data_IF_699812285144
#
_entry.id   IF_699812285144
#
_cell.length_a   1.000
_cell.length_b   1.000
_cell.length_c   1.000
_cell.angle_alpha   90.00
_cell.angle_beta   90.00
_cell.angle_gamma   90.00
#
_symmetry.space_group_name_H-M   'P 1'
#
loop_
_entity.id
_entity.type
_entity.pdbx_description
1 polymer ?
#
# COMPACT_ATOMS: atom_id res chain seq x y z
N UNK A 1 -29.03 -23.72 15.66
CA UNK A 1 -29.02 -22.75 16.42
C UNK A 1 -27.80 -23.08 17.51
N UNK A 2 -27.12 -24.29 18.30
CA UNK A 2 -26.36 -24.69 19.15
C UNK A 2 -24.96 -23.59 18.83
N UNK A 3 -24.53 -24.42 17.56
CA UNK A 3 -23.00 -23.03 17.40
C UNK A 3 -23.66 -21.42 17.39
N UNK A 4 -24.59 -21.16 16.76
CA UNK A 4 -24.63 -19.66 17.30
C UNK A 4 -24.92 -18.95 18.43
N UNK A 5 -25.25 -19.76 19.29
CA UNK A 5 -25.64 -19.55 20.87
C UNK A 5 -24.58 -20.03 21.27
N UNK A 6 -23.44 -21.09 21.00
CA UNK A 6 -22.04 -21.07 22.04
C UNK A 6 -21.25 -19.48 21.30
N UNK A 7 -21.03 -19.40 20.14
CA UNK A 7 -20.50 -18.17 19.64
C UNK A 7 -21.48 -16.89 20.61
N UNK A 8 -22.39 -16.39 20.75
CA UNK A 8 -22.97 -15.74 21.60
C UNK A 8 -22.20 -15.86 23.08
N UNK A 9 -22.62 -17.05 23.52
CA UNK A 9 -22.03 -17.18 25.18
C UNK A 9 -20.85 -16.95 25.57
N UNK A 10 -19.88 -17.52 24.27
CA UNK A 10 -18.42 -17.53 24.31
C UNK A 10 -18.23 -15.38 24.35
N UNK A 11 -18.82 -15.23 23.27
CA UNK A 11 -18.76 -13.59 23.26
C UNK A 11 -19.30 -12.56 24.47
N UNK A 12 -20.24 -13.11 25.07
CA UNK A 12 -20.57 -12.52 26.25
C UNK A 12 -20.06 -13.21 27.70
N UNK A 13 -19.00 -14.20 27.39
CA UNK A 13 -18.17 -14.57 28.84
C UNK A 13 -16.72 -13.78 28.59
N UNK A 14 -16.21 -13.43 26.80
CA UNK A 14 -15.37 -12.92 27.03
C UNK A 14 -15.48 -10.93 27.27
N UNK A 15 -16.83 -10.33 27.10
CA UNK A 15 -17.09 -9.37 27.75
C UNK A 15 -16.93 -8.96 29.13
N UNK A 16 -17.28 -10.23 30.03
CA UNK A 16 -16.78 -10.41 31.00
C UNK A 16 -15.38 -10.36 32.17
N UNK A 17 -14.55 -10.53 31.03
CA UNK A 17 -12.80 -10.61 31.83
C UNK A 17 -12.66 -12.04 31.67
N UNK A 18 -13.23 -13.15 31.73
CA UNK A 18 -13.10 -14.18 32.29
C UNK A 18 -12.47 -15.29 31.39
N UNK A 19 -12.01 -14.81 30.37
CA UNK A 19 -11.34 -15.72 29.40
C UNK A 19 -10.22 -15.50 29.08
N UNK A 20 -9.07 -15.66 29.11
CA UNK A 20 -7.66 -15.74 28.43
C UNK A 20 -7.45 -14.94 26.74
N UNK A 21 -8.39 -15.24 26.55
CA UNK A 21 -8.40 -15.31 24.90
C UNK A 21 -9.52 -14.06 24.49
N UNK A 22 -9.78 -13.27 25.57
CA UNK A 22 -10.97 -12.12 25.33
C UNK A 22 -10.14 -10.86 24.51
N UNK A 23 -8.53 -10.58 25.51
CA UNK A 23 -7.72 -9.19 25.22
C UNK A 23 -7.45 -9.66 23.82
N UNK A 24 -7.19 -10.98 23.16
CA UNK A 24 -6.37 -11.08 21.76
C UNK A 24 -8.23 -10.95 21.02
N UNK A 25 -9.15 -11.14 21.25
CA UNK A 25 -10.42 -10.85 20.12
C UNK A 25 -10.76 -9.47 20.33
N UNK A 26 -10.61 -8.67 21.15
CA UNK A 26 -10.51 -7.59 20.79
C UNK A 26 -9.72 -6.67 19.96
N UNK A 27 -8.60 -7.11 20.18
CA UNK A 27 -7.08 -7.11 18.88
C UNK A 27 -7.66 -7.58 17.49
N UNK A 28 -8.36 -8.69 17.50
CA UNK A 28 -8.73 -9.02 16.67
C UNK A 28 -10.04 -8.14 15.37
N UNK A 29 -10.81 -7.93 16.63
CA UNK A 29 -11.78 -7.07 16.35
C UNK A 29 -11.22 -4.89 15.60
N UNK A 30 -10.16 -5.13 16.56
CA UNK A 30 -10.01 -4.18 16.17
C UNK A 30 -8.59 -4.14 14.70
N UNK A 31 -7.33 -4.97 14.50
CA UNK A 31 -7.16 -5.50 13.12
C UNK A 31 -8.15 -5.47 11.84
N UNK A 32 -9.27 -5.85 12.02
CA UNK A 32 -10.22 -5.57 11.08
C UNK A 32 -10.90 -4.24 10.44
N UNK A 33 -10.55 -3.35 11.82
CA UNK A 33 -11.20 -2.11 11.35
C UNK A 33 -10.10 -1.12 10.26
N UNK A 34 -8.54 -1.43 11.26
CA UNK A 34 -7.35 -1.04 10.98
C UNK A 34 -7.38 -1.64 9.24
N UNK A 35 -7.48 -2.94 8.64
CA UNK A 35 -7.57 -3.56 7.48
C UNK A 35 -8.55 -2.50 6.64
N UNK A 36 -10.08 -2.42 6.81
CA UNK A 36 -10.77 -1.71 6.07
C UNK A 36 -10.71 -0.29 6.30
N UNK A 37 -9.99 0.34 7.14
CA UNK A 37 -9.46 1.86 6.93
C UNK A 37 -8.40 2.29 5.38
N UNK A 38 -7.54 0.60 5.93
CA UNK A 38 -6.21 0.97 4.67
C UNK A 38 -6.68 0.20 3.66
N UNK A 39 -7.87 -0.40 3.50
CA UNK A 39 -8.14 -0.39 1.88
C UNK A 39 -8.50 0.33 1.59
N UNK A 40 -9.57 0.96 2.55
CA UNK A 40 -9.90 2.48 1.80
C UNK A 40 -9.27 3.55 1.59
N UNK A 41 -7.99 3.72 2.23
CA UNK A 41 -6.59 4.24 1.60
C UNK A 41 -6.05 4.09 0.56
N UNK A 42 -6.36 2.38 0.16
CA UNK A 42 -5.29 1.80 -0.87
C UNK A 42 -6.04 2.53 -2.70
N UNK A 43 -7.73 2.66 -1.93
CA UNK A 43 -8.15 2.83 -3.25
C UNK A 43 -8.42 3.95 -3.71
N UNK A 44 -7.37 5.30 -2.80
CA UNK A 44 -7.07 6.79 -3.55
C UNK A 44 -5.82 6.41 -4.28
N UNK A 45 -6.48 7.62 -5.12
CA UNK A 45 -5.23 7.50 -6.05
C UNK A 45 -3.78 7.85 -5.51
N UNK A 46 -3.68 8.35 -4.83
CA UNK A 46 -2.57 8.84 -3.93
C UNK A 46 -1.62 7.84 -3.24
N UNK A 47 -2.23 6.37 -3.30
CA UNK A 47 -1.40 5.03 -2.97
C UNK A 47 -1.14 4.46 -4.26
N UNK A 48 -1.78 4.24 -5.41
CA UNK A 48 -1.21 4.12 -6.60
C UNK A 48 0.30 4.67 -7.06
N UNK A 49 0.00 6.09 -6.46
CA UNK A 49 1.37 6.75 -6.94
C UNK A 49 2.50 6.66 -6.00
N UNK A 50 2.36 5.68 -4.81
CA UNK A 50 3.15 5.33 -3.62
C UNK A 50 3.82 4.33 -4.56
N UNK A 51 2.82 3.17 -4.71
CA UNK A 51 3.36 2.20 -5.40
C UNK A 51 4.13 2.04 -6.43
N UNK A 52 4.22 3.32 -7.26
CA UNK A 52 4.90 3.61 -8.48
C UNK A 52 6.13 4.58 -8.23
N UNK A 53 6.32 4.90 -7.10
CA UNK A 53 7.29 5.80 -6.88
C UNK A 53 7.40 7.00 -6.86
N UNK A 54 6.44 7.55 -7.63
CA UNK A 54 6.43 9.15 -8.12
C UNK A 54 5.64 9.84 -6.72
N UNK A 55 6.59 10.26 -5.91
CA UNK A 55 5.88 10.90 -4.98
C UNK A 55 5.29 12.65 -5.70
N UNK A 56 4.58 12.70 -5.70
CA UNK A 56 4.24 14.87 -5.91
C UNK A 56 3.95 15.22 -4.60
N UNK A 57 4.30 16.61 -4.35
CA UNK A 57 4.34 17.34 -3.36
C UNK A 57 2.77 17.43 -2.71
N UNK A 58 1.83 17.16 -3.90
CA UNK A 58 0.14 17.14 -3.62
C UNK A 58 -0.26 15.92 -2.95
N UNK A 59 0.40 14.75 -2.93
CA UNK A 59 0.57 13.48 -2.92
C UNK A 59 0.61 13.25 -1.43
N UNK A 60 2.23 14.15 -0.97
CA UNK A 60 2.35 14.00 0.44
C UNK A 60 1.13 14.68 1.10
N UNK A 61 0.92 15.78 0.72
CA UNK A 61 0.08 16.67 1.34
C UNK A 61 -1.48 15.85 1.89
N UNK A 62 -2.10 15.19 0.87
CA UNK A 62 -3.20 14.13 0.87
C UNK A 62 -2.87 13.11 1.51
N UNK A 63 -1.87 12.27 1.92
CA UNK A 63 -1.33 11.45 2.87
C UNK A 63 -1.55 11.56 4.10
N UNK A 64 -0.80 13.22 4.65
CA UNK A 64 -0.68 13.65 5.89
C UNK A 64 -2.26 13.66 6.51
N UNK A 65 -2.81 14.37 5.57
CA UNK A 65 -4.32 14.75 5.64
C UNK A 65 -5.16 13.23 6.37
N UNK A 66 -5.03 12.39 5.11
CA UNK A 66 -5.69 11.05 5.32
C UNK A 66 -5.30 10.52 6.74
N UNK A 67 -3.97 9.80 7.02
CA UNK A 67 -3.18 9.59 7.91
C UNK A 67 -3.11 9.97 9.16
N UNK A 68 -3.38 11.61 9.36
CA UNK A 68 -3.77 12.27 10.33
C UNK A 68 -5.14 12.16 11.04
N UNK A 69 -5.83 12.15 10.40
CA UNK A 69 -7.43 11.80 10.60
C UNK A 69 -7.29 10.31 11.14
N UNK A 70 -6.90 9.36 10.65
CA UNK A 70 -6.65 7.73 10.98
C UNK A 70 -6.40 7.93 12.03
N UNK A 71 -4.99 8.46 12.29
CA UNK A 71 -4.38 8.47 13.60
C UNK A 71 -5.21 8.70 15.10
N UNK A 72 -5.82 10.16 14.82
CA UNK A 72 -6.83 10.81 15.29
C UNK A 72 -7.94 9.97 15.56
N UNK A 73 -8.59 9.57 15.16
CA UNK A 73 -10.11 8.33 14.68
C UNK A 73 -9.17 6.97 15.68
N UNK A 74 -8.12 6.56 15.51
CA UNK A 74 -7.62 5.56 16.17
C UNK A 74 -7.48 5.68 17.66
N UNK A 75 -7.31 7.09 18.11
CA UNK A 75 -6.97 7.44 19.51
C UNK A 75 -8.66 7.38 20.25
N UNK A 76 -9.73 7.83 19.55
CA UNK A 76 -10.67 7.30 19.87
C UNK A 76 -11.77 6.37 20.01
N UNK A 77 -11.51 5.31 18.79
CA UNK A 77 -11.72 4.30 18.80
C UNK A 77 -10.81 3.30 19.47
N UNK A 78 -10.75 2.89 20.42
CA UNK A 78 -10.05 2.19 21.80
C UNK A 78 -11.57 0.72 21.89
N UNK A 79 -10.59 -0.17 22.61
CA UNK A 79 -11.00 -1.30 22.96
C UNK A 79 -10.72 -1.75 24.05
N UNK A 80 -11.56 -2.06 24.91
CA UNK A 80 -11.13 -2.33 26.17
C UNK A 80 -10.55 -3.86 26.51
N UNK A 81 -9.29 -3.79 26.56
CA UNK A 81 -8.55 -4.85 27.20
C UNK A 81 -8.23 -4.72 28.71
N UNK A 82 -8.85 -5.45 29.41
CA UNK A 82 -8.59 -5.94 30.87
C UNK A 82 -8.99 -4.93 31.75
N UNK A 83 -10.20 -3.60 31.74
CA UNK A 83 -10.46 -2.65 31.90
C UNK A 83 -9.41 -1.24 31.79
N UNK A 84 -8.40 -1.79 30.33
CA UNK A 84 -8.16 -0.88 29.55
C UNK A 84 -7.92 -0.41 28.34
N UNK A 85 -8.09 0.59 28.44
CA UNK A 85 -8.62 0.92 26.46
C UNK A 85 -7.03 1.12 25.97
N UNK A 86 -7.32 -0.35 24.87
CA UNK A 86 -6.52 -0.35 23.92
C UNK A 86 -6.45 0.19 22.57
N UNK A 87 -5.55 0.76 21.64
CA UNK A 87 -5.83 1.43 20.74
C UNK A 87 -4.55 0.87 19.23
N UNK A 88 -4.99 1.44 18.22
CA UNK A 88 -4.09 0.64 16.94
C UNK A 88 -3.44 1.89 16.48
N UNK A 89 -3.27 3.30 16.96
CA UNK A 89 -2.99 4.52 17.01
C UNK A 89 -1.25 4.49 15.97
N UNK A 90 -0.76 3.81 17.29
CA UNK A 90 0.88 3.60 16.97
C UNK A 90 1.21 2.64 15.20
N UNK A 91 0.05 1.78 15.28
CA UNK A 91 0.11 0.82 14.17
C UNK A 91 -0.03 1.59 12.30
N UNK A 92 -1.12 2.32 12.86
CA UNK A 92 -1.26 3.49 11.41
C UNK A 92 -0.39 4.67 11.41
N UNK A 93 0.06 5.10 12.84
CA UNK A 93 1.34 5.91 12.48
C UNK A 93 2.55 5.43 11.40
N UNK A 94 3.04 3.99 12.37
CA UNK A 94 4.12 3.52 12.07
C UNK A 94 4.03 3.24 10.54
N UNK A 95 2.41 2.48 9.55
CA UNK A 95 2.43 2.40 8.47
C UNK A 95 2.53 3.91 7.34
N UNK A 96 2.02 4.46 7.99
CA UNK A 96 2.46 6.06 6.80
C UNK A 96 3.35 6.23 7.11
N UNK A 97 4.24 6.26 8.27
CA UNK A 97 5.99 6.41 7.83
C UNK A 97 6.68 5.31 7.18
N UNK A 98 6.00 3.80 7.03
CA UNK A 98 7.08 2.89 6.45
C UNK A 98 6.69 3.39 5.01
N UNK A 99 5.23 4.18 5.04
CA UNK A 99 4.70 4.12 3.25
C UNK A 99 4.92 5.45 3.02
N UNK A 100 5.02 6.64 3.41
CA UNK A 100 5.27 8.08 2.96
C UNK A 100 7.10 8.72 3.18
N UNK A 101 7.13 7.89 4.13
CA UNK A 101 8.88 8.22 4.91
C UNK A 101 8.69 9.56 5.55
N UNK A 102 9.48 10.26 5.79
CA UNK A 102 10.10 11.27 6.79
C UNK A 102 8.88 12.43 6.22
N UNK A 103 8.28 12.65 5.18
CA UNK A 103 8.00 14.19 4.79
C UNK A 103 6.28 13.67 5.14
N UNK A 104 6.05 12.47 5.59
CA UNK A 104 4.52 11.98 5.95
C UNK A 104 4.38 11.50 7.06
N UNK A 105 5.56 10.48 7.54
CA UNK A 105 5.52 9.61 9.15
C UNK A 105 5.90 10.76 9.74
N UNK A 106 6.58 11.74 9.93
CA UNK A 106 6.99 12.85 11.04
C UNK A 106 5.78 13.46 11.24
N UNK A 107 5.71 13.93 9.66
CA UNK A 107 3.81 15.00 10.24
C UNK A 107 3.00 14.16 11.03
N UNK A 108 2.26 13.19 10.46
CA UNK A 108 1.56 12.26 10.91
C UNK A 108 1.62 11.58 12.11
N UNK A 109 2.84 11.76 13.10
CA UNK A 109 3.32 11.19 14.13
C UNK A 109 3.06 12.34 14.98
N UNK A 110 3.41 13.46 14.66
CA UNK A 110 3.58 14.52 15.63
C UNK A 110 1.95 15.06 15.92
N UNK A 111 1.08 15.22 14.91
CA UNK A 111 -0.37 15.82 14.77
C UNK A 111 -1.21 14.35 15.60
N UNK A 112 -0.76 13.42 15.49
CA UNK A 112 -1.52 12.27 16.16
C UNK A 112 -0.91 12.22 17.59
N UNK A 113 0.24 12.46 17.96
CA UNK A 113 0.66 12.18 19.19
C UNK A 113 0.40 13.59 19.96
N UNK A 114 0.33 14.73 19.28
CA UNK A 114 0.03 15.82 20.20
C UNK A 114 -1.86 15.75 20.27
N UNK A 115 -2.44 15.25 19.31
CA UNK A 115 -4.12 15.21 19.71
C UNK A 115 -3.92 14.15 21.06
N UNK A 116 -3.30 13.07 20.95
CA UNK A 116 -3.44 12.23 22.09
C UNK A 116 -3.06 12.60 23.31
N UNK A 117 -1.67 13.39 23.36
CA UNK A 117 -1.01 14.00 24.42
C UNK A 117 -2.39 14.89 25.24
N UNK A 118 -2.99 15.74 24.04
CA UNK A 118 -4.04 16.70 24.67
C UNK A 118 -5.13 16.39 25.21
N UNK A 119 -5.77 14.56 24.33
CA UNK A 119 -7.14 14.27 25.46
C UNK A 119 -6.87 14.06 27.09
N UNK A 120 -5.79 14.01 27.07
CA UNK A 120 -5.18 13.51 28.78
C UNK A 120 -5.36 12.34 29.31
N UNK A 121 -5.51 12.16 30.52
CA UNK A 121 -4.92 10.97 31.50
C UNK A 121 -3.67 10.45 31.54
N UNK A 122 -3.95 9.42 32.20
CA UNK A 122 -2.79 9.41 33.28
C UNK A 122 -1.81 8.32 32.25
N UNK A 123 -1.86 8.24 30.98
CA UNK A 123 -1.43 7.46 29.47
C UNK A 123 -0.72 8.67 28.99
N UNK A 124 -1.25 9.67 28.52
CA UNK A 124 -1.45 11.11 27.49
C UNK A 124 0.33 11.13 27.39
N UNK A 125 1.29 11.86 28.22
CA UNK A 125 2.68 11.57 27.83
C UNK A 125 3.31 10.67 27.19
N UNK A 126 2.80 9.46 28.04
CA UNK A 126 3.87 8.30 27.32
C UNK A 126 2.84 7.93 25.98
N UNK A 127 1.73 8.15 25.75
CA UNK A 127 1.69 7.50 24.34
C UNK A 127 1.37 8.22 23.59
N UNK A 128 1.47 9.92 23.93
CA UNK A 128 1.96 11.25 22.87
C UNK A 128 3.02 10.71 22.07
N UNK A 129 4.20 10.97 23.42
CA UNK A 129 6.16 10.29 22.95
C UNK A 129 5.87 9.23 21.90
N UNK A 130 5.54 8.29 22.63
CA UNK A 130 5.79 6.87 21.69
C UNK A 130 5.02 7.00 20.46
N UNK A 131 3.74 7.93 20.37
CA UNK A 131 3.19 7.85 18.74
C UNK A 131 4.03 8.92 18.28
N UNK A 132 4.84 10.04 18.87
CA UNK A 132 5.80 10.34 17.40
C UNK A 132 6.96 9.88 17.29
N UNK A 133 6.99 8.67 18.00
CA UNK A 133 8.76 8.28 17.57
C UNK A 133 8.12 6.97 17.10
N UNK A 134 6.69 7.02 16.44
CA UNK A 134 6.94 5.15 15.88
C UNK A 134 6.62 6.16 14.47
N UNK A 135 6.26 7.62 14.25
CA UNK A 135 6.73 8.19 12.85
C UNK A 135 7.55 8.32 12.86
N UNK A 136 8.75 8.66 13.50
CA UNK A 136 10.19 8.77 13.98
C UNK A 136 11.11 7.62 13.38
N UNK A 137 10.62 6.57 13.92
CA UNK A 137 11.38 5.50 13.68
C UNK A 137 11.00 4.58 12.47
N UNK A 138 10.08 4.53 12.29
CA UNK A 138 9.47 4.24 10.31
C UNK A 138 9.70 5.09 9.44
N UNK A 139 10.00 6.28 9.86
CA UNK A 139 10.38 7.46 8.67
C UNK A 139 11.91 7.27 8.40
N UNK A 140 12.83 6.90 9.88
CA UNK A 140 14.08 5.94 9.78
C UNK A 140 14.22 5.09 8.80
N UNK A 141 13.13 4.16 8.99
CA UNK A 141 13.58 2.75 8.65
C UNK A 141 13.02 3.13 7.04
N UNK A 142 12.31 3.62 6.59
CA UNK A 142 12.21 3.86 5.09
C UNK A 142 13.30 4.50 4.67
N UNK A 143 14.00 5.47 4.89
CA UNK A 143 14.98 6.05 4.65
C UNK A 143 16.52 4.74 4.45
N UNK A 144 16.67 3.66 4.96
CA UNK A 144 17.26 3.05 5.54
C UNK A 144 17.61 1.66 4.90
N UNK A 145 15.82 1.52 4.20
CA UNK A 145 15.59 0.52 3.39
C UNK A 145 15.29 1.30 1.58
N UNK A 146 15.68 2.62 1.10
CA UNK A 146 16.04 3.00 0.16
C UNK A 146 14.46 3.46 -0.13
N UNK A 147 13.30 4.05 0.41
CA UNK A 147 12.41 4.78 0.21
C UNK A 147 11.34 3.48 -0.24
N UNK A 148 11.71 1.98 -0.15
CA UNK A 148 10.72 1.29 -0.42
C UNK A 148 9.98 0.69 1.02
N UNK A 149 9.48 -0.14 0.81
CA UNK A 149 8.51 -0.49 2.05
C UNK A 149 8.81 -1.89 2.32
N UNK A 150 9.22 -2.16 3.37
CA UNK A 150 9.57 -3.90 4.44
C UNK A 150 9.12 -4.68 4.05
N UNK A 151 9.76 -6.05 3.56
CA UNK A 151 9.17 -7.45 3.42
C UNK A 151 8.21 -7.26 4.70
N UNK A 152 7.45 -8.77 4.58
CA UNK A 152 6.43 -8.49 5.58
C UNK A 152 7.15 -9.05 6.64
N UNK A 153 8.19 -9.76 6.83
CA UNK A 153 8.84 -10.70 8.12
C UNK A 153 9.99 -9.58 8.46
N UNK A 154 10.00 -8.55 7.76
CA UNK A 154 11.18 -7.20 8.25
C UNK A 154 9.94 -5.96 9.49
N UNK A 155 8.98 -6.18 8.46
CA UNK A 155 7.44 -4.96 9.29
C UNK A 155 7.40 -5.54 10.10
N UNK A 156 6.85 -7.03 10.62
CA UNK A 156 6.35 -7.70 11.31
C UNK A 156 7.74 -7.41 12.80
N UNK A 157 9.02 -7.99 12.29
CA UNK A 157 10.12 -7.45 13.16
C UNK A 157 10.02 -6.24 14.20
N UNK A 158 10.19 -5.47 12.80
CA UNK A 158 9.84 -3.91 13.41
C UNK A 158 8.75 -3.30 14.35
N UNK A 159 7.77 -3.90 14.23
CA UNK A 159 6.57 -3.69 14.65
C UNK A 159 6.57 -4.28 16.08
N UNK A 160 7.54 -5.51 16.41
CA UNK A 160 7.55 -6.25 17.57
C UNK A 160 8.42 -5.53 18.59
N UNK A 161 9.46 -5.09 17.87
CA UNK A 161 10.46 -4.14 18.68
C UNK A 161 9.98 -3.11 19.26
N UNK A 162 9.40 -1.95 18.49
CA UNK A 162 8.51 -0.91 18.58
C UNK A 162 7.63 -1.18 19.72
N UNK A 163 6.52 -2.00 19.61
CA UNK A 163 5.64 -2.52 20.42
C UNK A 163 6.42 -2.86 22.21
N UNK A 164 7.28 -3.18 22.06
CA UNK A 164 8.15 -3.24 23.26
C UNK A 164 8.69 -2.01 23.64
N UNK A 165 9.19 -1.22 22.91
CA UNK A 165 9.67 0.25 23.15
C UNK A 165 8.30 0.99 23.30
N UNK A 166 7.53 0.99 22.76
CA UNK A 166 5.86 1.59 23.35
C UNK A 166 5.63 1.46 25.04
N UNK A 167 5.36 0.25 25.32
CA UNK A 167 5.18 0.01 26.57
C UNK A 167 6.21 0.12 27.47
N UNK A 168 7.47 0.23 27.00
CA UNK A 168 9.07 0.45 27.77
C UNK A 168 8.32 2.07 27.97
N UNK A 169 8.06 3.08 27.12
CA UNK A 169 7.43 4.49 27.29
C UNK A 169 6.49 4.33 28.32
N UNK A 170 5.36 3.89 28.21
CA UNK A 170 4.53 3.86 29.24
C UNK A 170 4.64 3.44 30.49
N UNK A 171 5.73 2.40 30.79
CA UNK A 171 6.30 2.16 32.30
C UNK A 171 6.97 3.36 32.62
N UNK A 172 7.80 4.00 32.06
CA UNK A 172 8.45 4.96 32.90
C UNK A 172 8.46 6.71 32.56
N UNK A 173 7.17 7.27 31.46
CA UNK A 173 6.55 8.00 31.56
C UNK A 173 5.45 8.16 32.19
N UNK A 174 4.60 6.98 32.73
CA UNK A 174 3.40 7.16 33.53
C UNK A 174 3.96 6.88 35.05
N UNK A 175 3.03 7.34 36.13
CA UNK A 175 3.30 7.08 37.44
C UNK A 175 2.97 6.17 38.05
N UNK A 176 4.31 5.74 38.65
CA UNK A 176 4.48 4.64 39.04
C UNK A 176 3.07 3.95 40.19
N UNK A 177 2.54 2.94 40.85
CA UNK A 177 2.85 1.91 39.83
C UNK A 177 2.01 1.65 38.73
N UNK A 178 1.13 2.38 38.12
CA UNK A 178 0.03 1.87 37.22
C UNK A 178 0.86 1.92 35.81
N UNK A 179 2.11 2.71 35.51
CA UNK A 179 2.27 2.55 33.90
C UNK A 179 2.57 1.09 33.94
N UNK A 180 3.38 0.34 35.16
CA UNK A 180 3.85 -1.20 35.13
C UNK A 180 2.39 -2.12 34.72
N UNK A 181 1.63 -1.32 35.40
CA UNK A 181 0.50 -2.43 35.62
C UNK A 181 -0.49 -2.32 34.26
N UNK A 182 -0.57 -1.44 33.38
CA UNK A 182 -0.93 -1.36 32.12
C UNK A 182 -0.06 -1.71 31.13
N UNK A 183 1.37 -1.48 31.21
CA UNK A 183 1.88 -2.19 30.21
C UNK A 183 2.41 -3.84 30.29
N UNK A 184 2.13 -4.57 31.89
CA UNK A 184 1.50 -5.71 31.72
C UNK A 184 0.35 -6.25 31.13
N UNK A 185 -0.46 -5.69 31.30
CA UNK A 185 -2.06 -5.67 30.60
C UNK A 185 -2.08 -5.64 28.98
N UNK A 186 -1.47 -4.77 28.64
CA UNK A 186 -1.73 -4.42 27.39
C UNK A 186 -0.46 -5.12 26.29
N UNK A 187 0.63 -5.09 26.96
CA UNK A 187 2.08 -5.58 26.61
C UNK A 187 1.35 -6.98 25.06
N UNK A 188 1.05 -7.68 25.53
CA UNK A 188 0.58 -9.25 24.76
C UNK A 188 -0.08 -9.16 23.92
N UNK A 189 -1.82 -8.37 24.31
CA UNK A 189 -2.28 -8.60 23.43
C UNK A 189 -2.18 -7.48 22.06
N UNK A 190 -1.79 -6.26 22.62
CA UNK A 190 -2.02 -5.18 21.77
C UNK A 190 -0.78 -5.26 20.59
N UNK A 191 0.91 -5.72 21.10
CA UNK A 191 1.65 -6.25 20.25
C UNK A 191 1.29 -7.13 19.29
N UNK A 192 0.71 -8.48 19.81
CA UNK A 192 -0.24 -9.32 19.00
C UNK A 192 -1.04 -8.76 17.88
N UNK A 193 -1.78 -7.88 18.32
CA UNK A 193 -3.07 -6.95 17.21
C UNK A 193 -1.76 -5.98 16.27
N UNK A 194 -0.89 -5.39 16.84
CA UNK A 194 0.13 -4.37 15.71
C UNK A 194 1.09 -5.29 15.28
N UNK A 195 1.34 -6.34 15.79
CA UNK A 195 2.51 -6.90 14.61
C UNK A 195 1.71 -7.73 13.32
N UNK A 196 0.48 -8.37 13.70
CA UNK A 196 -0.50 -9.29 12.65
C UNK A 196 -1.06 -8.04 11.84
N UNK A 197 -1.00 -7.01 12.43
CA UNK A 197 -1.75 -5.79 11.93
C UNK A 197 -0.66 -5.54 10.74
N UNK A 198 0.23 -5.36 10.86
CA UNK A 198 1.57 -4.52 10.01
C UNK A 198 1.85 -5.75 8.66
N UNK A 199 1.92 -7.23 9.19
CA UNK A 199 2.45 -8.21 8.64
C UNK A 199 1.35 -8.23 7.50
N UNK A 200 -0.51 -8.11 7.58
CA UNK A 200 -1.49 -8.56 6.84
C UNK A 200 -1.65 -7.06 5.25
N UNK A 201 -1.05 -5.82 6.35
CA UNK A 201 -0.86 -4.83 5.57
C UNK A 201 0.23 -4.68 4.14
N UNK A 202 1.11 -5.79 4.89
CA UNK A 202 2.62 -5.76 3.87
C UNK A 202 2.37 -6.40 2.91
N UNK A 203 1.55 -7.93 3.38
CA UNK A 203 1.37 -9.07 2.29
C UNK A 203 0.64 -8.06 1.45
N UNK A 204 -0.69 -7.66 1.75
CA UNK A 204 -1.70 -6.96 0.81
C UNK A 204 -0.85 -5.55 0.01
N UNK A 205 -0.06 -4.86 0.37
CA UNK A 205 0.97 -4.41 -0.56
C UNK A 205 1.69 -4.84 -1.52
N UNK A 206 2.00 -6.09 -0.88
CA UNK A 206 2.98 -7.08 -2.35
C UNK A 206 2.36 -7.23 -2.97
N UNK A 207 1.15 -8.07 -3.08
CA UNK A 207 0.32 -8.06 -3.72
C UNK A 207 -0.13 -7.85 -5.00
N UNK A 208 -0.76 -5.91 -4.12
CA UNK A 208 -0.94 -5.23 -5.16
C UNK A 208 0.07 -4.55 -5.67
N UNK A 209 1.03 -4.25 -5.35
CA UNK A 209 2.12 -4.50 -6.26
C UNK A 209 2.55 -4.94 -7.27
N UNK A 210 2.94 -6.40 -7.04
CA UNK A 210 2.56 -7.49 -8.46
C UNK A 210 1.54 -7.33 -9.41
N UNK A 211 0.33 -7.12 -8.62
CA UNK A 211 -1.05 -6.64 -9.82
C UNK A 211 -0.70 -5.57 -10.49
N UNK A 212 0.31 -4.78 -10.07
CA UNK A 212 0.21 -3.24 -10.88
C UNK A 212 1.58 -3.59 -11.79
N UNK A 213 2.39 -4.13 -11.68
CA UNK A 213 3.46 -4.62 -12.50
C UNK A 213 3.36 -5.75 -13.40
N UNK A 214 2.29 -6.59 -13.26
CA UNK A 214 1.69 -7.59 -14.22
C UNK A 214 0.57 -6.72 -15.54
N UNK A 215 -0.17 -5.65 -14.78
CA UNK A 215 -0.61 -4.93 -15.67
C UNK A 215 -0.30 -3.72 -16.53
N UNK A 216 1.33 -3.53 -16.33
CA UNK A 216 2.45 -2.74 -16.71
C UNK A 216 2.87 -3.41 -17.85
N UNK A 217 3.44 -4.63 -17.62
CA UNK A 217 3.97 -5.47 -18.46
C UNK A 217 3.11 -6.19 -19.72
N UNK A 218 1.63 -6.64 -19.17
CA UNK A 218 0.95 -6.34 -20.28
C UNK A 218 0.56 -5.74 -21.38
N UNK A 219 0.18 -4.48 -20.80
CA UNK A 219 0.32 -3.03 -21.61
C UNK A 219 1.30 -3.01 -22.47
N UNK A 220 2.84 -3.05 -22.06
CA UNK A 220 3.62 -3.27 -22.64
C UNK A 220 3.72 -4.39 -23.92
N UNK A 221 3.73 -5.45 -23.55
CA UNK A 221 3.17 -6.52 -24.42
C UNK A 221 1.87 -6.41 -25.38
N UNK A 222 1.30 -5.53 -25.28
CA UNK A 222 -0.15 -5.58 -26.10
C UNK A 222 0.22 -4.76 -27.41
N UNK A 223 1.08 -3.33 -26.69
CA UNK A 223 1.39 -2.58 -27.80
C UNK A 223 2.39 -3.08 -28.92
N UNK A 224 3.42 -3.58 -28.00
CA UNK A 224 4.51 -4.61 -29.16
C UNK A 224 3.61 -5.57 -30.12
N UNK A 225 2.59 -6.03 -29.79
CA UNK A 225 1.99 -6.80 -30.57
C UNK A 225 1.29 -6.10 -31.25
N UNK A 226 0.51 -5.55 -31.17
CA UNK A 226 0.22 -4.15 -32.32
C UNK A 226 1.33 -3.44 -32.99
N UNK A 227 1.83 -3.12 -32.99
CA UNK A 227 3.38 -2.51 -33.70
C UNK A 227 3.68 -3.62 -34.62
N UNK A 228 3.82 -5.06 -33.84
CA UNK A 228 3.95 -6.04 -34.90
C UNK A 228 3.38 -6.40 -36.20
N UNK A 229 1.88 -6.18 -35.57
CA UNK A 229 0.81 -6.27 -36.47
C UNK A 229 0.66 -5.30 -37.70
N UNK A 230 0.57 -4.23 -36.98
CA UNK A 230 0.93 -2.94 -38.09
C UNK A 230 1.84 -3.23 -39.00
N UNK A 231 3.32 -3.30 -39.00
CA UNK A 231 4.40 -3.38 -39.61
C UNK A 231 4.09 -4.59 -40.39
N UNK A 232 3.79 -5.87 -39.96
CA UNK A 232 3.26 -6.65 -40.96
C UNK A 232 2.62 -6.97 -41.92
N UNK A 233 1.25 -5.53 -41.90
CA UNK A 233 0.55 -4.99 -42.61
C UNK A 233 1.42 -4.28 -43.80
N UNK A 234 1.39 -3.32 -43.30
CA UNK A 234 2.19 -2.16 -44.07
C UNK A 234 3.64 -3.19 -45.04
N UNK A 235 4.51 -4.43 -44.26
CA UNK A 235 4.91 -5.10 -45.28
C UNK A 235 4.13 -6.11 -46.43
N UNK A 236 2.60 -6.35 -46.36
CA UNK A 236 1.87 -6.90 -47.47
C UNK A 236 1.96 -6.09 -48.08
N UNK A 237 1.13 -4.43 -47.46
CA UNK A 237 0.75 -3.71 -48.62
C UNK A 237 2.32 -3.11 -49.45
N UNK A 238 3.11 -3.10 -48.97
CA UNK A 238 4.14 -2.63 -50.01
C UNK A 238 4.23 -3.98 -50.61
N UNK A 239 4.58 -5.30 -50.59
CA UNK A 239 4.59 -6.11 -51.64
C UNK A 239 3.88 -6.03 -52.75
N UNK A 240 2.54 -5.93 -52.42
CA UNK A 240 1.42 -5.92 -53.37
C UNK A 240 1.73 -4.22 -54.10
N UNK A 241 2.03 -3.56 -53.78
CA UNK A 241 2.61 -2.37 -54.49
C UNK A 241 3.56 -2.75 -55.59
N UNK A 242 5.03 -3.48 -54.85
CA UNK A 242 5.96 -3.80 -55.42
C UNK A 242 5.56 -4.66 -57.03
N UNK A 243 4.20 -6.06 -56.78
CA UNK A 243 4.32 -6.49 -58.04
C UNK A 243 3.45 -5.85 -58.85
N UNK A 244 2.87 -5.00 -58.36
CA UNK A 244 1.93 -4.24 -59.25
C UNK A 244 3.23 -3.14 -59.98
N UNK A 245 3.64 -2.27 -59.15
CA UNK A 245 4.73 -1.85 -59.92
C UNK A 245 5.83 -3.11 -61.05
N UNK A 246 5.75 -3.79 -60.84
CA UNK A 246 7.13 -4.49 -61.77
C UNK A 246 5.79 -5.09 -63.15
N UNK A 247 4.34 -5.44 -62.90
CA UNK A 247 3.69 -5.66 -63.78
C UNK A 247 3.34 -4.13 -64.87
N UNK A 248 3.66 -3.25 -64.30
CA UNK A 248 3.67 -2.26 -65.21
C UNK A 248 4.80 -1.64 -65.71
N UNK A 249 6.08 -2.18 -65.56
CA UNK A 249 6.62 -2.09 -65.93
C UNK A 249 7.10 -2.98 -67.26
N UNK A 250 6.62 -4.42 -67.03
CA UNK A 250 6.52 -5.33 -68.07
C UNK A 250 5.84 -4.95 -69.24
N UNK A 251 4.73 -4.21 -69.11
CA UNK A 251 3.77 -3.39 -69.97
C UNK A 251 4.43 -2.63 -70.64
N UNK A 252 5.09 -1.78 -70.03
CA UNK A 252 5.87 -0.10 -70.47
C UNK A 252 6.83 -0.67 -71.61
N UNK A 253 7.74 -1.80 -71.35
CA UNK A 253 8.01 -2.47 -72.41
C UNK A 253 8.09 -3.22 -73.52
N UNK A 254 6.38 -3.59 -73.00
CA UNK A 254 5.58 -4.09 -74.17
C UNK A 254 5.56 -2.73 -75.96
N UNK A 255 4.81 -2.35 -74.56
CA UNK A 255 4.82 -0.74 -75.63
C UNK A 255 5.69 -0.43 -76.60
N UNK A 256 7.23 0.00 -75.58
CA UNK A 256 7.97 0.43 -76.07
C UNK A 256 8.85 -0.84 -77.56
N UNK A 257 8.55 -1.67 -77.35
CA UNK A 257 8.75 -2.92 -78.55
C UNK A 257 7.97 -2.57 -79.39
N UNK A 258 6.35 -2.20 -79.38
CA UNK A 258 5.68 -1.93 -80.10
C UNK A 258 5.75 -1.37 -80.84
N UNK A 259 5.86 0.29 -80.11
CA UNK A 259 6.64 1.70 -80.87
C UNK A 259 7.57 1.79 -81.65
N UNK A 260 8.79 0.88 -81.09
CA UNK A 260 10.08 0.68 -82.30
C UNK A 260 9.87 -0.34 -83.56
N UNK A 261 8.60 -1.12 -83.37
CA UNK A 261 8.31 -2.16 -84.66
C UNK A 261 7.33 -1.11 -85.15
N UNK A 262 6.92 0.08 -84.83
CA UNK A 262 5.44 1.08 -85.57
C UNK A 262 6.85 2.00 -86.19
N UNK A 263 7.31 2.60 -85.54
CA UNK A 263 8.62 3.60 -86.29
C UNK A 263 9.41 2.68 -87.27
N UNK A 264 10.13 1.96 -87.85
CA UNK A 264 10.58 0.74 -88.25
C UNK A 264 9.78 1.25 -89.63
N UNK A 265 8.80 0.24 -89.25
CA UNK A 265 7.55 0.58 -90.85
C UNK A 265 7.34 1.85 -91.37
N UNK A 266 7.41 2.72 -90.72
CA UNK A 266 7.22 4.25 -91.10
C UNK A 266 8.21 4.58 -91.71
N UNK A 267 9.71 3.87 -91.31
CA UNK A 267 11.08 4.74 -92.27
C UNK A 267 11.40 3.58 -93.21
N UNK A 268 10.17 2.36 -93.56
CA UNK A 268 10.87 1.66 -94.83
C UNK A 268 9.75 2.02 -95.66
N UNK A 269 8.73 3.44 -95.69
CA UNK A 269 8.11 3.51 -96.47
C UNK A 269 8.30 5.19 -97.24
#
# INVERSE_FOLDING_TARGET
MGLLSLTISYFNKSANGESLWAPFLEMFRMLSVVLILTYIATKSKSFKVIIRGQQSRKTIIWQIIIFSILGILASYCTMDVNGIPANARGLIVMISALLGGPYVGIPVGIIAGVWRYGMGGITALACGVATIMAGIVGSLVYRWNDGEFLRPYKAALLMLLYSGFDMFLITILTPQPKGVLIANALYAPMTFGAVLGILLFTLFLTEKKEEAEKSDEQTVSDNRNTDTQNINEISQELNEYKDKVKKLEQKLEEYDKKFNQLEQKLKDK
#
